data_IF_886318000516
#
_entry.id   IF_886318000516
#
_cell.length_a   1.000
_cell.length_b   1.000
_cell.length_c   1.000
_cell.angle_alpha   90.00
_cell.angle_beta   90.00
_cell.angle_gamma   90.00
#
_symmetry.space_group_name_H-M   'P 1'
#
loop_
_entity.id
_entity.type
_entity.pdbx_description
1 polymer ?
#
# COMPACT_ATOMS: atom_id res chain seq x y z
N UNK A 1 20.69 -15.69 5.30
CA UNK A 1 19.93 -15.16 4.02
C UNK A 1 19.66 -14.18 3.94
N UNK A 2 19.35 -13.03 4.61
CA UNK A 2 19.30 -11.70 4.50
C UNK A 2 21.02 -11.12 3.83
N UNK A 3 21.85 -11.11 4.78
CA UNK A 3 23.45 -10.84 4.09
C UNK A 3 23.81 -11.16 2.89
N UNK A 4 22.97 -12.16 2.45
CA UNK A 4 23.04 -12.98 0.81
C UNK A 4 22.42 -12.87 -0.13
N UNK A 5 20.95 -12.16 0.16
CA UNK A 5 20.49 -11.49 -0.73
C UNK A 5 20.50 -9.84 -0.75
N UNK A 6 21.19 -9.21 0.22
CA UNK A 6 21.99 -8.44 -0.02
C UNK A 6 23.01 -7.94 -0.55
N UNK A 7 23.77 -8.94 -0.24
CA UNK A 7 25.06 -8.92 -1.61
C UNK A 7 24.48 -9.55 -3.29
N UNK A 8 24.19 -10.24 -2.98
CA UNK A 8 23.62 -10.48 -4.12
C UNK A 8 23.03 -9.42 -5.20
N UNK A 9 21.98 -8.73 -4.37
CA UNK A 9 21.49 -7.58 -5.06
C UNK A 9 22.59 -6.54 -5.17
N UNK A 10 23.59 -6.29 -4.44
CA UNK A 10 24.74 -5.18 -4.55
C UNK A 10 25.39 -5.34 -5.36
N UNK A 11 25.95 -6.69 -5.77
CA UNK A 11 26.99 -7.27 -6.68
C UNK A 11 26.27 -7.44 -8.38
N UNK A 12 25.04 -7.76 -8.35
CA UNK A 12 24.75 -8.56 -9.44
C UNK A 12 23.43 -8.76 -9.86
N UNK A 13 23.21 -7.96 -11.39
CA UNK A 13 21.62 -7.22 -11.67
C UNK A 13 20.39 -8.94 -11.51
N UNK A 14 19.63 -8.36 -11.99
CA UNK A 14 17.64 -8.95 -11.80
C UNK A 14 18.16 -10.62 -11.77
N UNK A 15 18.71 -10.76 -13.20
CA UNK A 15 18.46 -12.21 -13.23
C UNK A 15 19.47 -13.26 -12.51
N UNK A 16 20.35 -13.07 -11.86
CA UNK A 16 21.15 -13.59 -10.77
C UNK A 16 20.65 -13.42 -9.16
N UNK A 17 19.75 -12.45 -9.01
CA UNK A 17 18.79 -12.10 -7.58
C UNK A 17 17.76 -13.49 -7.66
N UNK A 18 17.04 -13.87 -9.01
CA UNK A 18 16.27 -14.48 -9.32
C UNK A 18 16.55 -15.85 -9.12
N UNK A 19 17.96 -16.37 -9.68
CA UNK A 19 18.44 -17.51 -10.06
C UNK A 19 18.96 -17.88 -8.09
N UNK A 20 19.37 -17.28 -7.40
CA UNK A 20 19.56 -17.12 -6.00
C UNK A 20 18.40 -17.61 -5.23
N UNK A 21 17.31 -16.96 -5.61
CA UNK A 21 16.39 -17.25 -4.73
C UNK A 21 15.32 -18.62 -5.36
N UNK A 22 15.77 -19.12 -6.18
CA UNK A 22 15.48 -20.38 -6.71
C UNK A 22 16.56 -21.51 -6.25
N UNK A 23 17.60 -21.91 -5.65
CA UNK A 23 18.88 -22.25 -5.09
C UNK A 23 18.28 -22.87 -3.68
N UNK A 24 17.84 -22.13 -3.21
CA UNK A 24 17.45 -22.33 -1.37
C UNK A 24 16.62 -23.56 -1.16
N UNK A 25 17.61 -24.92 -1.45
CA UNK A 25 16.84 -25.93 -0.82
C UNK A 25 17.20 -26.37 0.42
N UNK A 26 16.37 -27.01 0.74
CA UNK A 26 16.36 -27.67 2.61
C UNK A 26 16.84 -28.24 3.05
N UNK A 27 18.90 -27.67 2.89
CA UNK A 27 19.83 -28.27 3.45
C UNK A 27 20.79 -26.57 3.75
N UNK A 28 20.39 -25.44 3.21
CA UNK A 28 21.38 -24.25 3.46
C UNK A 28 20.48 -23.50 4.79
N UNK A 29 20.26 -24.29 5.55
CA UNK A 29 19.59 -24.30 7.12
C UNK A 29 20.92 -24.20 7.94
N UNK A 30 21.72 -25.16 7.33
CA UNK A 30 23.11 -25.13 7.76
C UNK A 30 24.22 -25.05 6.95
N UNK A 31 25.00 -24.17 6.96
CA UNK A 31 25.92 -23.88 6.10
C UNK A 31 26.88 -24.77 5.42
N UNK A 32 27.03 -25.19 4.07
CA UNK A 32 28.52 -25.01 3.65
C UNK A 32 28.39 -25.99 2.18
N UNK A 33 28.55 -25.47 1.67
CA UNK A 33 28.52 -26.02 0.20
C UNK A 33 28.98 -25.55 -1.39
N UNK A 34 29.94 -25.65 -2.21
CA UNK A 34 30.26 -24.86 -3.45
C UNK A 34 28.98 -25.23 -4.53
N UNK A 35 28.97 -24.07 -5.63
CA UNK A 35 27.88 -23.79 -6.26
C UNK A 35 28.04 -24.44 -7.72
N UNK A 36 26.96 -25.63 -7.86
CA UNK A 36 26.44 -25.92 -9.35
C UNK A 36 25.52 -25.59 -10.23
N UNK A 37 25.49 -24.32 -11.15
CA UNK A 37 24.56 -23.65 -11.75
C UNK A 37 23.34 -24.61 -12.12
N UNK A 38 22.17 -23.79 -12.29
CA UNK A 38 21.51 -23.83 -13.41
C UNK A 38 20.69 -22.60 -13.88
N UNK A 39 20.39 -22.31 -15.47
CA UNK A 39 19.49 -21.39 -16.10
C UNK A 39 18.33 -22.28 -16.05
N UNK A 40 17.34 -21.39 -17.19
CA UNK A 40 16.21 -20.74 -16.10
C UNK A 40 14.70 -21.05 -16.23
N UNK A 41 13.97 -21.38 -15.26
CA UNK A 41 12.22 -21.51 -15.25
C UNK A 41 12.31 -21.58 -14.21
N UNK A 42 10.44 -20.27 -14.54
CA UNK A 42 9.58 -20.31 -13.26
C UNK A 42 9.23 -22.17 -12.73
N UNK A 43 9.78 -23.12 -12.94
CA UNK A 43 9.60 -24.61 -12.36
C UNK A 43 10.10 -25.25 -11.58
N UNK A 44 10.86 -24.13 -10.75
CA UNK A 44 11.29 -24.35 -9.25
C UNK A 44 10.42 -25.06 -8.11
N UNK A 45 9.35 -24.21 -8.01
CA UNK A 45 8.42 -23.95 -7.32
C UNK A 45 7.40 -23.48 -7.90
N UNK A 46 6.18 -24.30 -8.65
CA UNK A 46 5.11 -24.12 -9.37
C UNK A 46 4.35 -24.22 -8.42
N UNK A 47 3.22 -23.29 -8.81
CA UNK A 47 1.49 -22.83 -7.59
C UNK A 47 1.05 -24.42 -7.88
N UNK A 48 1.29 -25.34 -8.92
CA UNK A 48 0.81 -26.83 -8.90
C UNK A 48 0.83 -27.77 -7.90
N UNK A 49 2.22 -27.13 -6.69
CA UNK A 49 2.37 -27.85 -5.90
C UNK A 49 2.42 -26.76 -4.66
N UNK A 50 1.69 -27.55 -3.64
CA UNK A 50 1.29 -26.85 -2.17
C UNK A 50 2.72 -26.26 -1.44
N UNK A 51 3.68 -26.91 -2.07
CA UNK A 51 5.50 -26.83 -1.45
C UNK A 51 5.73 -25.96 -1.92
N UNK A 52 5.92 -25.35 -4.02
CA UNK A 52 5.77 -24.44 -4.02
C UNK A 52 5.01 -23.04 -3.79
N UNK A 53 4.21 -23.08 -3.47
CA UNK A 53 3.25 -21.80 -3.09
C UNK A 53 3.91 -21.82 -1.62
N UNK A 54 4.23 -22.26 -0.76
CA UNK A 54 4.58 -21.75 0.60
C UNK A 54 5.70 -21.76 0.31
N UNK A 55 6.69 -22.02 -1.04
CA UNK A 55 8.54 -21.51 -0.78
C UNK A 55 8.47 -19.94 -1.32
N UNK A 56 7.09 -19.43 -2.08
CA UNK A 56 7.38 -18.71 -2.54
C UNK A 56 6.83 -17.81 -1.72
N UNK A 57 5.48 -17.99 -0.97
CA UNK A 57 5.25 -17.51 0.37
C UNK A 57 6.29 -16.50 1.01
N UNK A 58 7.33 -17.83 1.63
CA UNK A 58 8.47 -17.17 2.59
C UNK A 58 9.64 -16.32 1.94
N UNK A 59 9.49 -16.39 0.09
CA UNK A 59 10.46 -15.13 -0.40
C UNK A 59 9.30 -13.70 -0.29
N UNK A 60 8.15 -13.64 -0.31
CA UNK A 60 7.70 -12.60 -0.11
C UNK A 60 7.59 -12.42 1.19
N UNK A 61 7.82 -13.31 2.29
CA UNK A 61 7.95 -12.82 3.95
C UNK A 61 9.57 -12.14 4.52
N UNK A 62 10.13 -12.42 3.41
CA UNK A 62 11.54 -12.12 3.59
C UNK A 62 11.54 -10.57 2.89
N UNK A 63 11.24 -10.54 1.70
CA UNK A 63 11.30 -9.83 0.83
C UNK A 63 11.07 -8.17 1.26
N UNK A 64 9.74 -8.40 1.79
CA UNK A 64 8.96 -7.06 2.09
C UNK A 64 9.77 -6.32 3.48
N UNK A 65 9.93 -6.94 4.52
CA UNK A 65 10.42 -6.31 5.39
C UNK A 65 11.83 -6.08 5.13
N UNK A 66 12.74 -6.87 4.33
CA UNK A 66 14.28 -6.30 3.98
C UNK A 66 13.78 -5.07 2.81
N UNK A 67 12.63 -4.51 1.74
CA UNK A 67 12.27 -3.54 1.29
C UNK A 67 11.86 -2.43 2.41
N UNK A 68 11.37 -2.91 3.55
CA UNK A 68 10.56 -1.78 4.34
C UNK A 68 11.96 -1.63 5.74
N UNK A 69 12.83 -1.95 5.89
CA UNK A 69 14.51 -1.72 6.57
C UNK A 69 15.09 -0.47 6.22
N UNK A 70 15.47 -0.48 4.95
CA UNK A 70 15.80 0.77 4.41
C UNK A 70 17.28 0.43 4.13
N UNK A 71 17.37 -0.45 4.15
CA UNK A 71 18.65 -1.24 4.06
C UNK A 71 19.34 -0.73 2.58
N UNK A 72 18.67 -0.98 1.71
CA UNK A 72 18.62 -1.10 0.99
C UNK A 72 18.58 0.35 -0.37
N UNK A 73 19.19 0.31 -1.66
CA UNK A 73 19.37 1.93 -2.36
C UNK A 73 18.00 1.62 -3.16
N UNK A 74 17.18 2.75 -3.26
CA UNK A 74 15.73 2.33 -3.68
C UNK A 74 15.38 1.70 -5.24
N UNK A 75 16.93 2.10 -6.01
CA UNK A 75 16.36 1.51 -6.90
C UNK A 75 16.51 -0.10 -6.72
N UNK A 76 17.13 -0.95 -6.27
CA UNK A 76 16.97 -2.04 -6.41
C UNK A 76 16.24 -2.65 -4.96
N UNK A 77 15.50 -2.03 -4.13
CA UNK A 77 13.83 -2.25 -3.71
C UNK A 77 12.95 -1.87 -4.90
N UNK A 78 12.76 -0.78 -5.78
CA UNK A 78 11.84 -0.95 -6.83
C UNK A 78 12.11 -2.56 -7.48
N UNK A 79 13.60 -2.97 -7.91
CA UNK A 79 13.51 -4.06 -8.78
C UNK A 79 13.06 -5.25 -8.11
N UNK A 80 13.20 -5.41 -6.84
CA UNK A 80 12.32 -6.32 -6.28
C UNK A 80 11.08 -6.56 -6.31
N UNK A 81 10.48 -5.25 -5.21
CA UNK A 81 8.93 -5.41 -5.58
C UNK A 81 8.59 -5.24 -6.85
N UNK A 82 8.82 -5.06 -8.10
CA UNK A 82 8.79 -4.92 -9.57
C UNK A 82 8.79 -6.46 -9.81
N UNK A 83 9.33 -7.56 -9.62
CA UNK A 83 9.85 -8.91 -10.02
C UNK A 83 8.67 -9.54 -9.00
N UNK A 84 8.31 -9.04 -7.97
CA UNK A 84 7.26 -10.01 -6.84
C UNK A 84 5.85 -9.10 -7.39
N UNK A 85 5.50 -8.12 -7.98
CA UNK A 85 4.51 -7.76 -8.40
C UNK A 85 4.35 -8.94 -9.88
N UNK A 86 5.34 -9.67 -10.45
CA UNK A 86 4.80 -9.86 -12.05
C UNK A 86 4.61 -11.52 -11.40
N UNK A 87 5.15 -12.28 -10.22
CA UNK A 87 4.73 -13.58 -9.74
C UNK A 87 3.34 -13.74 -9.03
N UNK A 88 3.21 -12.42 -8.27
CA UNK A 88 1.84 -12.39 -7.39
C UNK A 88 0.68 -13.10 -7.55
N UNK A 89 -0.11 -12.44 -9.36
CA UNK A 89 -0.67 -12.60 -10.01
C UNK A 89 -1.09 -14.76 -10.14
N UNK A 90 0.57 -15.33 -9.90
CA UNK A 90 -0.11 -16.65 -10.13
C UNK A 90 -0.14 -17.46 -8.98
N UNK A 91 -0.47 -16.56 -7.86
CA UNK A 91 -0.68 -17.40 -6.55
C UNK A 91 -1.77 -17.55 -6.48
N UNK A 92 -2.36 -19.11 -5.52
CA UNK A 92 -3.45 -19.47 -5.42
C UNK A 92 -4.39 -18.44 -4.24
N UNK A 93 -5.53 -18.22 -4.29
CA UNK A 93 -6.43 -17.43 -3.53
C UNK A 93 -6.28 -17.49 -2.07
N UNK A 94 -5.87 -18.63 -1.49
CA UNK A 94 -5.43 -18.39 0.17
C UNK A 94 -3.95 -17.48 0.23
N UNK A 95 -3.10 -17.92 -0.60
CA UNK A 95 -1.93 -17.34 -0.60
C UNK A 95 -1.98 -15.85 -0.55
N UNK A 96 -2.77 -15.21 -1.56
CA UNK A 96 -2.97 -13.86 -1.66
C UNK A 96 -3.56 -13.44 -0.51
N UNK A 97 -4.62 -13.94 0.53
CA UNK A 97 -5.43 -13.98 1.67
C UNK A 97 -4.28 -13.66 2.56
N UNK A 98 -3.14 -14.38 2.51
CA UNK A 98 -1.98 -14.83 3.58
C UNK A 98 -0.99 -13.56 3.69
N UNK A 99 -0.63 -12.98 2.64
CA UNK A 99 -0.20 -11.64 2.02
C UNK A 99 -1.07 -10.46 2.19
N UNK A 100 -2.19 -10.29 1.92
CA UNK A 100 -2.81 -9.58 2.20
C UNK A 100 -2.87 -9.20 3.90
N UNK A 101 -3.04 -10.40 4.45
CA UNK A 101 -3.42 -10.14 6.40
C UNK A 101 -1.77 -9.90 6.67
N UNK A 102 -0.82 -10.18 6.24
CA UNK A 102 0.50 -9.87 6.80
C UNK A 102 0.63 -8.50 6.83
N UNK A 103 -0.02 -7.78 5.43
CA UNK A 103 0.48 -6.53 5.12
C UNK A 103 0.04 -5.62 6.05
N UNK A 104 -1.83 -6.41 6.33
CA UNK A 104 -2.31 -5.31 7.25
C UNK A 104 -1.92 -5.27 8.75
N UNK A 105 -0.98 -6.51 9.08
CA UNK A 105 -0.66 -6.41 10.42
C UNK A 105 0.80 -6.30 10.77
N UNK A 106 1.75 -5.54 9.65
CA UNK A 106 2.56 -4.66 9.00
C UNK A 106 2.57 -3.39 9.41
N UNK A 107 0.98 -2.86 8.62
CA UNK A 107 0.30 -1.47 8.94
C UNK A 107 -0.16 -1.49 10.22
N UNK A 108 -0.53 -2.48 11.10
CA UNK A 108 -0.47 -2.13 12.45
C UNK A 108 0.22 -1.96 13.17
N UNK A 109 1.26 -2.30 12.93
CA UNK A 109 2.68 -2.58 13.85
C UNK A 109 3.37 -1.75 13.59
N UNK A 110 3.28 -0.46 13.15
CA UNK A 110 3.60 0.73 12.58
C UNK A 110 5.21 0.87 12.01
N UNK A 111 5.52 -0.59 11.34
CA UNK A 111 6.75 -0.82 10.41
C UNK A 111 6.70 -0.13 9.06
N UNK A 112 6.18 0.53 8.67
CA UNK A 112 6.06 0.96 7.32
C UNK A 112 7.18 2.50 6.77
N UNK A 113 8.36 2.08 6.86
CA UNK A 113 9.27 3.02 6.63
C UNK A 113 9.47 3.66 5.24
N UNK A 114 9.10 3.29 4.56
CA UNK A 114 9.34 3.85 2.88
C UNK A 114 8.35 3.55 2.32
N UNK A 115 7.03 2.52 2.61
CA UNK A 115 6.06 2.70 2.06
C UNK A 115 6.22 1.52 0.38
N UNK A 116 7.09 1.42 0.34
CA UNK A 116 7.64 0.78 -1.23
C UNK A 116 6.59 -0.30 -1.72
N UNK A 117 6.71 -1.53 -0.03
CA UNK A 117 6.15 -2.59 -0.20
C UNK A 117 4.58 -2.52 -0.75
N UNK A 118 3.78 -1.23 -0.01
CA UNK A 118 2.39 -0.90 -0.73
C UNK A 118 2.10 -0.95 -2.02
N UNK A 119 2.69 -1.14 -2.96
CA UNK A 119 2.80 -1.15 -4.23
C UNK A 119 2.25 -2.50 -4.51
N UNK A 120 3.92 -3.09 -3.92
CA UNK A 120 3.35 -4.72 -4.07
C UNK A 120 1.59 -5.52 -3.12
N UNK A 121 1.14 -4.47 -2.40
CA UNK A 121 0.20 -4.32 -1.27
C UNK A 121 -1.39 -4.17 -2.05
N UNK A 122 -1.13 -3.33 -2.77
CA UNK A 122 -2.08 -2.90 -4.64
C UNK A 122 -2.20 -3.51 -5.50
N UNK A 123 -1.36 -4.44 -5.42
CA UNK A 123 -1.34 -6.05 -6.68
C UNK A 123 -1.92 -7.15 -6.07
N UNK A 124 -2.03 -7.16 -4.62
CA UNK A 124 -1.94 -8.44 -3.79
C UNK A 124 -3.62 -7.98 -3.54
N UNK A 125 -4.32 -7.35 -3.61
CA UNK A 125 -5.52 -6.95 -2.76
C UNK A 125 -6.58 -6.62 -4.35
N UNK A 126 -5.80 -6.38 -5.50
CA UNK A 126 -6.29 -6.65 -6.77
C UNK A 126 -6.30 -7.99 -7.36
N UNK A 127 -5.27 -8.94 -7.23
CA UNK A 127 -4.87 -10.02 -7.61
C UNK A 127 -6.36 -10.70 -6.74
N UNK A 128 -6.35 -10.72 -5.28
CA UNK A 128 -7.41 -11.18 -4.27
C UNK A 128 -8.45 -11.10 -4.84
N UNK A 129 -9.09 -10.20 -4.95
CA UNK A 129 -10.21 -9.64 -5.77
C UNK A 129 -10.82 -10.33 -7.04
N UNK A 130 -9.82 -10.43 -7.58
CA UNK A 130 -10.33 -11.46 -9.03
C UNK A 130 -9.88 -12.76 -9.14
N UNK A 131 -9.61 -13.28 -7.34
CA UNK A 131 -9.86 -14.40 -7.50
C UNK A 131 -11.41 -14.70 -7.14
N UNK A 132 -11.36 -15.66 -7.95
CA UNK A 132 -12.68 -16.83 -7.80
C UNK A 132 -13.26 -17.86 -6.77
N UNK A 133 -11.73 -18.52 -6.15
CA UNK A 133 -11.52 -19.61 -5.13
C UNK A 133 -12.58 -18.98 -3.69
N UNK A 134 -13.21 -20.12 -3.40
CA UNK A 134 -13.49 -19.77 -1.64
C UNK A 134 -12.64 -19.78 -0.68
N UNK A 135 -12.52 -18.62 0.13
CA UNK A 135 -11.77 -18.42 0.98
C UNK A 135 -11.85 -18.42 2.51
N UNK A 136 -10.93 -19.65 3.17
CA UNK A 136 -11.49 -20.18 4.82
C UNK A 136 -11.36 -18.56 5.11
N UNK A 137 -12.57 -18.24 5.94
CA UNK A 137 -12.87 -17.09 7.09
C UNK A 137 -13.84 -17.37 8.42
N UNK A 138 -12.95 -17.53 9.55
CA UNK A 138 -13.23 -17.75 10.63
C UNK A 138 -14.10 -19.46 10.41
N UNK A 139 -15.69 -19.69 10.49
CA UNK A 139 -16.64 -20.24 10.83
C UNK A 139 -17.02 -20.49 8.97
N UNK A 140 -16.77 -19.41 8.41
CA UNK A 140 -17.21 -19.70 6.70
C UNK A 140 -16.45 -19.90 5.76
N UNK A 141 -16.68 -19.45 4.72
CA UNK A 141 -16.61 -19.08 3.44
C UNK A 141 -16.74 -17.39 2.74
N UNK A 142 -15.89 -16.46 2.58
CA UNK A 142 -16.06 -15.25 1.45
C UNK A 142 -14.79 -15.82 0.57
N UNK A 143 -15.46 -14.94 -0.86
CA UNK A 143 -14.92 -14.58 -2.36
C UNK A 143 -13.43 -13.72 -1.91
N UNK A 144 -13.11 -13.48 -3.04
CA UNK A 144 -11.83 -12.71 -3.20
C UNK A 144 -12.33 -11.30 -2.69
N UNK A 145 -13.60 -10.67 -3.07
CA UNK A 145 -13.97 -9.55 -3.00
C UNK A 145 -14.55 -9.57 -1.46
N UNK A 146 -14.94 -10.04 -1.07
CA UNK A 146 -15.83 -9.98 0.09
C UNK A 146 -14.18 -10.01 1.13
N UNK A 147 -13.73 -11.08 0.89
CA UNK A 147 -11.84 -11.08 1.87
C UNK A 147 -11.35 -9.42 1.88
N UNK A 148 -10.94 -9.16 0.53
CA UNK A 148 -10.78 -7.71 0.21
C UNK A 148 -11.17 -6.63 1.24
N UNK A 149 -12.96 -6.60 0.99
CA UNK A 149 -13.41 -5.45 1.58
C UNK A 149 -13.17 -5.97 3.65
N UNK A 150 -13.23 -6.89 3.96
CA UNK A 150 -12.94 -7.54 4.94
C UNK A 150 -11.40 -6.65 5.63
N UNK A 151 -10.33 -6.90 4.66
CA UNK A 151 -9.47 -6.63 5.07
C UNK A 151 -9.39 -4.99 4.86
N UNK A 152 -10.16 -4.26 4.02
CA UNK A 152 -9.62 -2.98 3.71
C UNK A 152 -10.32 -1.82 5.38
N UNK A 153 -11.88 -3.12 5.71
CA UNK A 153 -12.09 -2.58 6.94
C UNK A 153 -11.27 -3.17 8.04
N UNK A 154 -10.66 -3.94 8.24
CA UNK A 154 -9.96 -4.19 9.28
C UNK A 154 -8.90 -3.09 9.00
N UNK A 155 -8.29 -2.71 8.24
CA UNK A 155 -6.99 -1.59 8.02
C UNK A 155 -7.48 -0.36 8.34
N UNK A 156 -9.02 0.00 7.79
CA UNK A 156 -9.41 1.38 8.26
C UNK A 156 -9.67 1.45 9.75
N UNK A 157 -9.91 0.41 10.18
CA UNK A 157 -10.50 0.19 11.66
C UNK A 157 -9.17 0.31 12.70
N UNK A 158 -7.86 0.17 12.37
CA UNK A 158 -6.58 0.06 12.88
C UNK A 158 -6.10 1.23 13.28
N UNK A 159 -4.85 1.18 13.85
CA UNK A 159 -4.07 2.42 14.18
C UNK A 159 -3.21 3.10 12.71
N UNK A 160 -3.34 3.96 12.22
CA UNK A 160 -2.19 4.38 11.12
C UNK A 160 -0.97 4.82 11.93
N UNK A 161 0.06 4.60 11.32
CA UNK A 161 1.54 5.95 11.91
C UNK A 161 1.23 6.66 10.96
N UNK A 162 1.62 8.04 11.53
CA UNK A 162 1.20 9.32 10.64
C UNK A 162 1.96 9.63 9.25
N UNK A 163 3.43 9.11 9.64
CA UNK A 163 4.35 8.38 8.46
C UNK A 163 4.15 7.59 7.12
N UNK A 164 3.13 6.98 7.52
CA UNK A 164 2.68 6.20 6.43
C UNK A 164 1.23 6.67 5.83
N UNK A 165 0.54 7.59 6.68
CA UNK A 165 -0.97 8.10 6.08
C UNK A 165 -0.66 8.52 4.48
N UNK A 166 0.23 9.23 3.87
CA UNK A 166 0.34 9.44 2.91
C UNK A 166 0.61 8.19 1.62
N UNK A 167 1.36 7.43 1.76
CA UNK A 167 1.51 5.92 1.19
C UNK A 167 0.33 5.00 1.02
N UNK A 168 -0.21 5.08 2.25
CA UNK A 168 -1.83 4.19 2.40
C UNK A 168 -2.76 5.16 1.17
N UNK A 169 -2.92 6.36 1.25
CA UNK A 169 -3.72 7.16 0.37
C UNK A 169 -3.01 6.61 -0.72
N UNK A 170 -2.11 6.92 -1.14
CA UNK A 170 -1.85 6.67 -2.50
C UNK A 170 -1.66 5.02 -3.01
N UNK A 171 -1.32 3.79 -1.95
CA UNK A 171 -2.03 2.85 -2.17
C UNK A 171 -3.60 2.34 -2.89
N UNK A 172 -4.24 2.77 -2.28
CA UNK A 172 -5.90 3.12 -2.54
C UNK A 172 -6.43 3.61 -4.06
N UNK A 173 -5.58 4.56 -4.32
CA UNK A 173 -5.77 5.06 -5.52
C UNK A 173 -5.53 3.85 -6.68
N UNK A 174 -4.73 2.58 -6.23
CA UNK A 174 -4.31 2.01 -7.59
C UNK A 174 -5.34 0.80 -7.30
N UNK A 175 -6.28 0.70 -6.17
CA UNK A 175 -6.60 -0.35 -6.27
C UNK A 175 -8.35 -0.33 -6.48
N UNK A 176 -9.24 -1.68 -7.40
CA UNK A 176 -11.12 -1.14 -7.44
C UNK A 176 -11.55 -0.82 -5.92
N UNK A 177 -11.88 -0.01 -5.94
CA UNK A 177 -12.76 0.10 -4.44
C UNK A 177 -14.13 0.56 -4.77
N UNK A 178 -15.30 -0.47 -4.19
CA UNK A 178 -16.45 0.16 -4.45
C UNK A 178 -16.95 1.31 -3.35
N UNK A 179 -18.48 1.69 -3.61
CA UNK A 179 -18.59 3.24 -3.03
C UNK A 179 -18.94 2.75 -1.13
N UNK A 180 -18.73 2.04 -0.80
CA UNK A 180 -18.78 1.39 0.56
C UNK A 180 -17.19 1.97 1.24
N UNK A 181 -16.46 0.82 0.56
CA UNK A 181 -14.87 1.18 0.95
C UNK A 181 -14.30 2.14 0.56
N UNK A 182 -14.36 2.58 -0.34
CA UNK A 182 -13.96 4.35 -0.70
C UNK A 182 -14.35 5.20 0.40
N UNK A 183 -15.89 5.34 0.82
CA UNK A 183 -16.27 5.77 1.89
C UNK A 183 -15.64 5.88 3.12
N UNK A 184 -14.91 4.37 3.39
CA UNK A 184 -14.82 4.10 4.90
C UNK A 184 -12.79 4.45 4.47
N UNK A 185 -12.16 4.26 3.63
CA UNK A 185 -11.18 5.22 3.49
C UNK A 185 -11.20 6.72 3.54
N UNK A 186 -12.05 7.20 2.82
CA UNK A 186 -11.48 8.94 2.65
C UNK A 186 -12.37 9.16 4.28
N UNK A 187 -13.19 8.83 5.00
CA UNK A 187 -13.07 9.27 6.68
C UNK A 187 -12.05 8.72 7.13
N UNK A 188 -11.66 7.59 6.89
CA UNK A 188 -10.32 7.09 7.82
C UNK A 188 -8.93 8.21 7.34
N UNK A 189 -8.96 8.78 6.35
CA UNK A 189 -8.02 9.75 5.72
C UNK A 189 -8.03 10.65 6.63
N UNK A 190 -9.26 11.42 6.21
CA UNK A 190 -9.78 13.06 6.90
C UNK A 190 -9.55 12.94 8.74
N UNK A 191 -9.64 11.68 9.21
CA UNK A 191 -9.38 11.67 10.61
C UNK A 191 -7.74 11.31 11.17
N UNK A 192 -6.84 11.44 9.98
CA UNK A 192 -5.66 10.89 10.05
C UNK A 192 -5.24 12.62 10.15
N UNK A 193 -5.97 14.13 9.72
CA UNK A 193 -5.62 15.42 9.79
C UNK A 193 -5.10 15.42 11.05
N UNK A 194 -5.91 15.66 12.04
CA UNK A 194 -5.20 15.40 13.25
C UNK A 194 -4.20 15.27 13.91
N UNK A 195 -3.85 14.48 13.59
CA UNK A 195 -2.31 13.60 14.38
C UNK A 195 -1.46 13.81 13.10
N UNK A 196 -1.85 14.99 12.19
CA UNK A 196 -0.08 15.34 11.05
C UNK A 196 0.31 16.56 11.35
N UNK A 197 1.54 16.83 11.21
CA UNK A 197 2.30 18.24 11.28
C UNK A 197 1.37 19.26 10.17
N UNK A 198 1.44 20.40 10.27
CA UNK A 198 0.46 21.12 9.25
C UNK A 198 1.40 21.45 7.92
N UNK A 199 2.78 21.06 7.79
CA UNK A 199 3.11 20.88 7.19
C UNK A 199 3.06 19.58 5.50
N UNK A 200 2.47 18.60 6.41
CA UNK A 200 1.80 17.15 5.92
C UNK A 200 0.51 17.37 5.54
N UNK A 201 -0.44 18.83 5.72
CA UNK A 201 -1.42 18.41 5.74
C UNK A 201 -2.01 18.77 3.84
N UNK A 202 -1.02 19.66 3.31
CA UNK A 202 -0.73 19.64 1.64
C UNK A 202 -1.08 18.89 1.07
N UNK A 203 0.06 17.76 1.56
CA UNK A 203 0.59 16.70 0.10
C UNK A 203 -0.40 15.28 0.49
N UNK A 204 -1.32 15.67 1.87
CA UNK A 204 -2.20 14.27 2.30
C UNK A 204 -3.70 15.06 1.31
N UNK A 205 -3.68 16.18 1.39
CA UNK A 205 -4.97 16.49 0.88
C UNK A 205 -5.07 16.51 -0.42
N UNK A 206 -3.62 16.47 -1.01
CA UNK A 206 -3.65 16.48 -2.99
C UNK A 206 -3.73 15.16 -3.37
N UNK A 207 -3.55 14.12 -2.33
CA UNK A 207 -3.37 13.07 -2.37
C UNK A 207 -5.64 12.24 -2.25
N UNK A 208 -5.80 13.18 -1.47
CA UNK A 208 -7.11 12.66 -1.47
C UNK A 208 -7.82 12.95 -2.39
N UNK A 209 -8.20 14.17 -2.75
CA UNK A 209 -8.25 15.26 -3.73
C UNK A 209 -8.18 14.19 -5.36
N UNK A 210 -7.23 13.09 -5.24
CA UNK A 210 -6.79 12.48 -6.30
C UNK A 210 -7.41 11.16 -6.39
N UNK A 211 -7.63 11.07 -5.20
CA UNK A 211 -8.51 9.51 -4.46
C UNK A 211 -9.88 9.79 -4.85
N UNK A 212 -10.56 11.21 -4.66
CA UNK A 212 -11.91 11.48 -5.04
C UNK A 212 -12.88 11.33 -6.43
N UNK A 213 -11.61 11.19 -7.42
CA UNK A 213 -11.67 10.68 -8.49
C UNK A 213 -12.45 9.38 -8.96
N UNK A 214 -12.52 8.58 -7.78
CA UNK A 214 -13.02 7.74 -7.47
C UNK A 214 -14.66 7.45 -7.10
N UNK A 215 -14.91 8.71 -6.28
CA UNK A 215 -16.40 8.81 -6.03
C UNK A 215 -15.94 9.76 -4.49
N UNK A 216 -17.18 10.02 -3.61
CA UNK A 216 -17.26 10.39 -2.66
C UNK A 216 -16.75 12.51 -2.89
N UNK A 217 -16.89 12.47 -3.62
CA UNK A 217 -16.37 14.16 -3.96
C UNK A 217 -16.67 15.55 -2.54
N UNK A 218 -18.02 14.89 -2.63
CA UNK A 218 -18.75 15.83 -1.64
C UNK A 218 -18.18 15.77 -0.27
N UNK A 219 -17.85 14.27 0.35
CA UNK A 219 -17.05 13.85 1.22
C UNK A 219 -15.84 14.52 1.77
N UNK A 220 -14.95 14.15 0.21
CA UNK A 220 -13.84 14.74 0.69
C UNK A 220 -13.62 16.29 0.48
N UNK A 221 -14.71 17.07 0.06
CA UNK A 221 -14.56 18.70 0.23
C UNK A 221 -15.24 19.10 1.73
N UNK A 222 -16.10 18.77 1.56
CA UNK A 222 -16.44 19.13 3.19
C UNK A 222 -15.67 18.83 4.54
N UNK A 223 -15.25 17.71 4.46
CA UNK A 223 -13.75 16.89 5.07
C UNK A 223 -12.74 18.17 5.47
N UNK A 224 -12.08 18.68 4.04
CA UNK A 224 -11.22 19.50 3.61
C UNK A 224 -11.62 20.79 4.20
N UNK A 225 -12.86 21.36 3.68
CA UNK A 225 -13.33 22.47 4.78
C UNK A 225 -13.43 22.80 5.65
N UNK A 226 -13.71 22.11 6.40
CA UNK A 226 -14.26 21.67 8.36
C UNK A 226 -12.69 21.72 8.62
N UNK A 227 -11.62 20.84 7.87
CA UNK A 227 -10.38 21.21 8.53
C UNK A 227 -9.70 22.51 8.43
N UNK A 228 -9.97 23.14 7.34
CA UNK A 228 -9.45 24.25 7.46
C UNK A 228 -10.23 25.62 8.41
N UNK A 229 -11.13 25.18 8.36
CA UNK A 229 -11.49 26.05 9.61
C UNK A 229 -11.62 25.90 10.87
N UNK A 230 -11.20 24.24 11.28
CA UNK A 230 -10.96 24.13 12.34
C UNK A 230 -9.23 24.23 12.81
N UNK A 231 -8.66 24.24 11.70
CA UNK A 231 -7.25 25.01 12.36
C UNK A 231 -6.73 26.15 12.61
N UNK A 232 -8.13 26.99 11.66
CA UNK A 232 -8.46 28.41 12.01
C UNK A 232 -8.47 28.97 13.42
N UNK A 233 -9.29 27.81 14.54
CA UNK A 233 -9.85 27.90 15.76
C UNK A 233 -8.71 27.73 16.57
N UNK A 234 -7.95 26.88 15.91
CA UNK A 234 -6.20 26.30 17.42
C UNK A 234 -5.16 27.36 17.15
N UNK A 235 -5.79 28.90 17.42
CA UNK A 235 -4.97 29.81 17.18
C UNK A 235 -3.65 29.84 18.27
N UNK A 236 -3.85 28.88 19.17
CA UNK A 236 -2.79 29.42 20.41
C UNK A 236 -1.74 28.86 20.17
N UNK A 237 -0.99 28.33 19.40
CA UNK A 237 0.34 28.10 19.25
C UNK A 237 1.53 28.56 17.98
N UNK A 238 0.43 28.32 16.85
CA UNK A 238 0.64 28.32 15.45
C UNK A 238 1.12 29.81 15.07
N UNK A 239 2.19 29.88 14.34
CA UNK A 239 2.20 31.63 13.64
C UNK A 239 1.51 31.52 12.37
N UNK A 240 0.59 32.56 12.72
CA UNK A 240 -0.64 32.97 11.43
C UNK A 240 0.34 32.80 10.21
N UNK A 241 1.11 33.03 9.52
CA UNK A 241 1.84 32.97 8.16
C UNK A 241 2.26 31.63 7.93
N UNK A 242 2.43 30.80 8.12
CA UNK A 242 2.29 28.98 8.56
C UNK A 242 0.92 28.81 7.94
N UNK A 243 -0.08 29.30 8.56
CA UNK A 243 -1.43 28.44 8.39
C UNK A 243 -1.72 29.17 7.08
N UNK A 244 -1.81 30.76 7.13
CA UNK A 244 -2.12 31.04 5.73
C UNK A 244 -1.50 30.49 4.53
N UNK A 245 0.28 30.34 4.80
CA UNK A 245 0.54 29.46 3.87
C UNK A 245 0.15 28.00 3.21
N UNK A 246 -0.03 26.92 4.05
CA UNK A 246 -0.52 25.84 4.18
C UNK A 246 -2.35 25.89 3.46
N UNK A 247 -2.94 26.66 3.97
CA UNK A 247 -4.41 27.11 3.18
C UNK A 247 -4.33 27.24 1.94
N UNK A 248 -3.60 28.15 1.83
CA UNK A 248 -2.99 28.92 0.26
C UNK A 248 -2.86 27.72 -0.40
N UNK A 249 -1.98 26.88 -0.06
CA UNK A 249 -1.43 25.56 -0.47
C UNK A 249 -2.11 24.67 -0.85
N UNK A 250 -3.42 24.00 0.12
CA UNK A 250 -4.54 23.93 -0.10
C UNK A 250 -5.51 24.18 -0.81
N UNK A 251 -5.58 25.37 -0.93
CA UNK A 251 -6.50 25.80 -2.13
C UNK A 251 -5.91 25.44 -3.76
N UNK A 252 -4.56 26.36 -3.83
CA UNK A 252 -4.17 26.00 -4.59
C UNK A 252 -4.29 23.94 -5.53
N UNK A 253 -3.79 22.63 -4.48
CA UNK A 253 -4.35 22.14 -4.69
C UNK A 253 -5.79 21.90 -5.19
N UNK A 254 -6.99 22.29 -4.48
CA UNK A 254 -7.83 22.08 -4.77
C UNK A 254 -8.40 22.78 -6.53
N UNK A 255 -7.66 24.16 -6.94
CA UNK A 255 -8.09 24.50 -8.29
C UNK A 255 -7.35 23.59 -8.76
N UNK A 256 -6.65 22.93 -8.41
CA UNK A 256 -5.00 22.31 -9.44
C UNK A 256 -6.10 20.79 -10.18
N UNK A 257 -6.51 20.23 -9.10
CA UNK A 257 -7.99 19.00 -9.30
C UNK A 257 -9.11 19.31 -10.01
N UNK A 258 -9.80 20.43 -9.47
CA UNK A 258 -10.88 21.20 -10.36
C UNK A 258 -10.33 21.39 -12.17
N UNK A 259 -9.46 21.92 -11.85
CA UNK A 259 -9.16 21.86 -13.59
C UNK A 259 -8.82 20.36 -14.15
N UNK A 260 -8.27 19.17 -13.42
CA UNK A 260 -8.49 18.10 -14.07
C UNK A 260 -9.75 17.45 -14.22
N UNK A 261 -10.51 17.68 -13.11
CA UNK A 261 -11.88 16.96 -12.87
C UNK A 261 -12.66 18.12 -12.67
N UNK A 262 -13.87 18.18 -13.67
CA UNK A 262 -14.41 19.64 -13.46
C UNK A 262 -16.14 18.96 -12.77
N UNK A 263 -16.17 17.74 -12.61
CA UNK A 263 -17.03 17.28 -11.85
C UNK A 263 -16.92 17.88 -10.28
N UNK A 264 -15.86 17.52 -9.84
CA UNK A 264 -15.32 18.44 -8.35
C UNK A 264 -15.71 19.68 -8.19
N UNK A 265 -15.04 20.29 -9.47
CA UNK A 265 -15.67 21.92 -9.26
C UNK A 265 -17.28 22.35 -9.13
N UNK A 266 -17.93 21.22 -10.05
CA UNK A 266 -19.58 21.48 -9.94
C UNK A 266 -19.92 21.36 -8.53
N UNK A 267 -19.61 19.85 -8.12
CA UNK A 267 -19.85 19.79 -6.22
C UNK A 267 -19.22 20.65 -5.50
N UNK A 268 -18.11 21.44 -5.76
CA UNK A 268 -17.65 22.27 -4.73
C UNK A 268 -18.84 23.62 -4.58
N UNK A 269 -19.88 24.10 -6.36
CA UNK A 269 -20.66 25.11 -6.05
C UNK A 269 -21.98 24.35 -5.77
N UNK A 270 -22.27 23.46 -5.92
CA UNK A 270 -23.04 23.02 -5.46
C UNK A 270 -23.48 22.84 -3.88
N UNK A 271 -22.19 22.86 -3.25
CA UNK A 271 -21.78 22.49 -1.58
C UNK A 271 -21.82 24.20 -1.37
N UNK A 272 -21.26 24.95 -2.06
CA UNK A 272 -21.44 26.40 -1.57
C UNK A 272 -22.38 27.18 -1.85
N UNK A 273 -23.41 27.11 -2.57
CA UNK A 273 -24.58 27.68 -2.75
C UNK A 273 -25.54 26.83 -1.76
N UNK A 274 -25.81 26.55 -0.64
CA UNK A 274 -26.50 26.50 0.46
C UNK A 274 -26.33 27.61 1.08
#
# INVERSE_FOLDING_TARGET
MAQRVLALAAEEGPERLQEALQGLGEDEVRGRGPPVTPHPRAGGSPCSQPSGVLRRLQVYKHCVPLVESGDLHLSKASEIIGLLMLEVRQLPGPALAELATLFVDVVKGGSLSNGKSLELFSTVLTALASSKESLAYGKGELNGEEFKKQLINTLCSSKWDPQSVIHLANMFRDIPLSGEELQFVVEKVLRMFSKLDLQEIPPLVYQLLLLSAKGSKKTVLEGIIILSLSVDLEVATVPLDQLRHVEGTVILHIISVINLDQDLGEELIKHLKV
#
